data_IF_745310881899
#
_entry.id   IF_745310881899
#
_cell.length_a   1.000
_cell.length_b   1.000
_cell.length_c   1.000
_cell.angle_alpha   90.00
_cell.angle_beta   90.00
_cell.angle_gamma   90.00
#
_symmetry.space_group_name_H-M   'P 1'
#
loop_
_entity.id
_entity.type
_entity.pdbx_description
1 polymer ?
#
# COMPACT_ATOMS: atom_id res chain seq x y z
N UNK A 1 -71.94 -26.74 -31.08
CA UNK A 1 -71.81 -24.86 -31.23
C UNK A 1 -71.42 -24.71 -29.73
N UNK A 2 -70.59 -25.37 -29.67
CA UNK A 2 -69.10 -23.95 -28.70
C UNK A 2 -69.62 -24.39 -27.44
N UNK A 3 -68.62 -25.01 -26.32
CA UNK A 3 -67.23 -25.09 -25.97
C UNK A 3 -66.70 -24.48 -25.47
N UNK A 4 -65.54 -24.62 -24.10
CA UNK A 4 -65.20 -24.05 -22.92
C UNK A 4 -63.86 -23.00 -22.71
N UNK A 5 -64.23 -22.68 -21.81
CA UNK A 5 -62.98 -22.22 -21.42
C UNK A 5 -63.05 -21.42 -19.89
N UNK A 6 -62.10 -21.87 -18.88
CA UNK A 6 -61.55 -21.41 -17.33
C UNK A 6 -60.86 -20.33 -16.75
N UNK A 7 -60.67 -20.62 -15.82
CA UNK A 7 -59.85 -19.88 -14.67
C UNK A 7 -59.40 -18.07 -14.79
N UNK A 8 -59.42 -17.27 -13.94
CA UNK A 8 -58.30 -16.84 -13.21
C UNK A 8 -58.19 -16.13 -11.88
N UNK A 9 -58.16 -16.33 -10.43
CA UNK A 9 -58.30 -15.49 -9.72
C UNK A 9 -57.34 -14.68 -9.45
N UNK A 10 -56.98 -13.25 -9.09
CA UNK A 10 -56.23 -12.00 -8.61
C UNK A 10 -56.63 -11.50 -7.60
N UNK A 11 -55.96 -11.60 -6.30
CA UNK A 11 -55.98 -10.99 -4.89
C UNK A 11 -54.87 -10.30 -4.75
N UNK A 12 -54.75 -9.00 -5.19
CA UNK A 12 -53.61 -8.45 -4.92
C UNK A 12 -53.41 -8.16 -3.44
N UNK A 13 -51.62 -8.70 -3.22
CA UNK A 13 -51.26 -8.51 -1.50
C UNK A 13 -49.93 -7.41 -2.08
N UNK A 14 -50.09 -6.50 -1.42
CA UNK A 14 -49.41 -5.39 -1.57
C UNK A 14 -48.71 -5.94 -0.11
N UNK A 15 -47.26 -6.47 -0.09
CA UNK A 15 -46.11 -6.18 0.23
C UNK A 15 -45.22 -5.73 -0.87
N UNK A 16 -44.18 -4.47 -0.39
CA UNK A 16 -43.40 -4.21 -1.56
C UNK A 16 -41.69 -5.12 -1.21
N UNK A 17 -42.10 -5.89 -1.83
CA UNK A 17 -40.20 -6.27 -1.67
C UNK A 17 -39.54 -5.94 -2.27
N UNK A 18 -38.68 -4.88 -1.45
CA UNK A 18 -37.18 -4.11 -2.44
C UNK A 18 -36.42 -5.26 -3.09
N UNK A 19 -36.08 -5.19 -4.31
CA UNK A 19 -34.85 -6.46 -4.48
C UNK A 19 -33.39 -6.27 -3.92
N UNK A 20 -33.42 -6.62 -2.71
CA UNK A 20 -32.03 -6.71 -1.81
C UNK A 20 -31.94 -8.37 -2.27
N UNK A 21 -31.21 -8.93 -3.28
CA UNK A 21 -30.72 -10.17 -3.89
C UNK A 21 -29.76 -10.32 -5.01
N UNK A 22 -29.04 -9.22 -5.13
CA UNK A 22 -27.97 -9.68 -6.16
C UNK A 22 -26.86 -8.92 -5.48
N UNK A 23 -26.86 -7.90 -4.37
CA UNK A 23 -25.52 -7.65 -3.29
C UNK A 23 -24.76 -8.91 -2.37
N UNK A 24 -25.90 -9.62 -2.28
CA UNK A 24 -25.19 -10.60 -1.36
C UNK A 24 -24.93 -12.03 -2.06
N UNK A 25 -24.01 -12.00 -2.40
CA UNK A 25 -23.01 -13.08 -3.30
C UNK A 25 -22.22 -13.39 -2.11
N UNK A 26 -22.76 -14.69 -1.67
CA UNK A 26 -22.24 -15.22 -0.09
C UNK A 26 -20.93 -14.76 -0.02
N UNK A 27 -20.10 -14.39 0.72
CA UNK A 27 -19.14 -14.41 1.60
C UNK A 27 -19.16 -15.72 1.95
N UNK A 28 -18.52 -16.81 1.63
CA UNK A 28 -18.19 -18.08 2.35
C UNK A 28 -17.34 -17.79 3.79
N UNK A 29 -17.03 -16.11 3.53
CA UNK A 29 -15.69 -16.49 4.62
C UNK A 29 -16.03 -15.22 5.24
N UNK A 30 -17.06 -15.46 6.42
CA UNK A 30 -17.18 -13.94 7.38
C UNK A 30 -16.37 -13.74 7.96
N UNK A 31 -15.65 -12.64 8.58
CA UNK A 31 -14.19 -12.58 9.44
C UNK A 31 -14.76 -13.28 10.97
N UNK A 32 -14.23 -14.23 11.44
CA UNK A 32 -14.22 -15.09 12.49
C UNK A 32 -14.37 -14.33 13.87
N UNK A 33 -14.47 -12.98 13.53
CA UNK A 33 -14.97 -12.01 14.75
C UNK A 33 -14.87 -10.39 14.38
N UNK A 34 -16.18 -10.57 14.66
CA UNK A 34 -16.30 -8.90 14.35
C UNK A 34 -15.79 -7.58 15.18
N UNK A 35 -15.80 -6.99 14.88
CA UNK A 35 -15.30 -5.73 16.05
C UNK A 35 -16.34 -4.98 16.60
N UNK A 36 -16.41 -4.87 17.79
CA UNK A 36 -16.96 -3.91 18.80
C UNK A 36 -17.68 -2.23 17.74
N UNK A 37 -19.06 -1.88 17.82
CA UNK A 37 -19.21 -0.93 17.60
C UNK A 37 -18.19 0.41 17.82
N UNK A 38 -18.08 0.11 18.89
CA UNK A 38 -16.89 1.35 19.66
C UNK A 38 -15.22 1.58 18.46
N UNK A 39 -15.37 -0.32 18.30
CA UNK A 39 -14.10 -0.47 17.63
C UNK A 39 -13.87 -0.27 15.89
N UNK A 40 -15.26 -0.09 15.47
CA UNK A 40 -15.44 0.44 14.05
C UNK A 40 -15.51 1.79 13.85
N UNK A 41 -15.92 2.72 14.70
CA UNK A 41 -15.76 4.04 15.07
C UNK A 41 -14.26 4.81 15.23
N UNK A 42 -13.40 3.69 15.98
CA UNK A 42 -12.09 4.01 15.90
C UNK A 42 -11.25 4.03 14.93
N UNK A 43 -11.71 2.75 14.09
CA UNK A 43 -10.98 2.42 12.81
C UNK A 43 -11.48 3.56 11.92
N UNK A 44 -12.82 4.14 11.57
CA UNK A 44 -13.19 5.27 10.84
C UNK A 44 -12.21 6.42 10.58
N UNK A 45 -12.48 6.77 12.19
CA UNK A 45 -11.39 7.70 12.63
C UNK A 45 -10.05 7.99 12.18
N UNK A 46 -9.97 6.45 12.42
CA UNK A 46 -8.06 6.69 11.73
C UNK A 46 -8.20 6.43 10.28
N UNK A 47 -9.06 5.85 9.60
CA UNK A 47 -8.99 5.84 8.36
C UNK A 47 -9.31 7.32 7.66
N UNK A 48 -10.14 7.58 8.25
CA UNK A 48 -10.32 9.65 7.76
C UNK A 48 -9.56 10.36 7.81
N UNK A 49 -8.74 9.94 9.09
CA UNK A 49 -7.36 10.97 9.16
C UNK A 49 -6.19 10.51 8.52
N UNK A 50 -6.06 9.30 7.74
CA UNK A 50 -5.10 8.61 7.02
C UNK A 50 -5.54 9.56 5.25
N UNK A 51 -6.58 9.18 5.13
CA UNK A 51 -7.76 9.79 3.48
C UNK A 51 -7.06 10.67 3.15
N UNK A 52 -7.54 12.23 4.03
CA UNK A 52 -7.32 13.53 4.35
C UNK A 52 -5.97 13.48 4.74
N UNK A 53 -5.22 13.68 5.51
CA UNK A 53 -3.78 13.83 5.71
C UNK A 53 -3.03 13.18 4.21
N UNK A 54 -2.82 11.97 4.09
CA UNK A 54 -2.73 11.16 3.38
C UNK A 54 -2.59 11.56 2.15
N UNK A 55 -4.00 12.12 1.48
CA UNK A 55 -4.14 12.80 0.34
C UNK A 55 -3.64 13.95 0.07
N UNK A 56 -3.98 14.89 0.94
CA UNK A 56 -3.43 16.57 1.54
C UNK A 56 -1.78 16.46 1.27
N UNK A 57 -1.17 15.63 1.97
CA UNK A 57 0.00 15.99 2.13
C UNK A 57 1.00 15.20 0.89
N UNK A 58 0.54 14.64 0.14
CA UNK A 58 1.02 14.13 -1.38
C UNK A 58 0.46 14.64 -2.14
N UNK A 59 -0.30 15.40 -2.21
CA UNK A 59 -0.91 16.56 -3.20
C UNK A 59 0.02 18.17 -2.88
N UNK A 60 0.19 17.84 -2.35
CA UNK A 60 1.27 19.66 -1.70
C UNK A 60 2.60 18.98 -2.23
N UNK A 61 3.08 17.58 -2.42
CA UNK A 61 4.28 17.57 -2.71
C UNK A 61 4.45 17.34 -4.23
N UNK A 62 3.39 17.02 -4.74
CA UNK A 62 2.82 17.02 -5.78
C UNK A 62 2.78 18.64 -6.97
N UNK A 63 1.87 19.71 -5.83
CA UNK A 63 1.63 20.69 -6.45
C UNK A 63 3.31 21.73 -6.46
N UNK A 64 3.88 21.28 -5.11
CA UNK A 64 5.57 21.74 -4.88
C UNK A 64 6.41 21.66 -6.65
N UNK A 65 6.64 20.32 -6.69
CA UNK A 65 7.39 19.60 -7.72
C UNK A 65 6.63 20.49 -9.59
N UNK A 66 5.32 20.90 -9.15
CA UNK A 66 4.85 21.27 -10.76
C UNK A 66 5.34 22.72 -10.69
N UNK A 67 5.19 23.33 -9.39
CA UNK A 67 5.57 25.01 -9.32
C UNK A 67 6.51 25.32 -9.56
N UNK A 68 7.77 24.56 -8.74
CA UNK A 68 9.21 24.85 -8.83
C UNK A 68 10.06 23.74 -9.19
N UNK A 69 10.27 24.95 -10.77
CA UNK A 69 11.58 24.39 -11.59
C UNK A 69 13.00 23.49 -10.93
N UNK A 70 12.84 24.42 -10.14
CA UNK A 70 14.05 23.96 -8.84
C UNK A 70 14.20 22.23 -8.20
N UNK A 71 12.57 21.84 -8.07
CA UNK A 71 12.49 21.09 -7.58
C UNK A 71 12.55 19.43 -8.59
N UNK A 72 12.65 19.55 -9.93
CA UNK A 72 12.74 19.15 -10.92
C UNK A 72 13.91 18.22 -11.26
N UNK A 73 14.21 17.69 -10.24
CA UNK A 73 15.78 16.71 -10.10
C UNK A 73 15.13 15.35 -10.55
N UNK A 74 16.01 14.45 -10.82
CA UNK A 74 16.10 13.02 -11.20
C UNK A 74 15.62 12.52 -9.68
N UNK A 75 15.61 12.49 -8.90
CA UNK A 75 15.82 12.30 -7.58
C UNK A 75 13.97 12.43 -7.11
N UNK A 76 14.07 13.80 -7.42
CA UNK A 76 12.71 13.89 -6.82
C UNK A 76 11.75 13.69 -7.66
N UNK A 77 11.95 13.08 -8.86
CA UNK A 77 11.01 12.49 -9.73
C UNK A 77 10.49 11.14 -8.99
N UNK A 78 11.44 10.21 -8.64
CA UNK A 78 11.07 8.83 -7.69
C UNK A 78 10.44 9.38 -6.48
N UNK A 79 10.50 10.44 -5.74
CA UNK A 79 9.79 10.74 -4.77
C UNK A 79 8.24 11.00 -4.81
N UNK A 80 8.97 12.09 -6.51
CA UNK A 80 7.22 11.95 -6.80
C UNK A 80 5.97 10.94 -7.12
N UNK A 81 7.04 10.17 -7.65
CA UNK A 81 6.43 8.38 -7.80
C UNK A 81 5.67 8.02 -6.46
N UNK A 82 6.42 7.82 -5.13
CA UNK A 82 6.01 7.91 -4.55
C UNK A 82 4.76 8.39 -4.05
N UNK A 83 4.35 9.32 -4.00
CA UNK A 83 3.85 10.71 -3.42
C UNK A 83 2.10 10.54 -4.30
N UNK A 84 2.91 10.27 -6.03
CA UNK A 84 1.44 9.69 -6.69
C UNK A 84 0.97 8.24 -6.32
N UNK A 85 1.83 7.16 -6.06
CA UNK A 85 1.14 5.66 -5.97
C UNK A 85 0.46 6.02 -4.40
N UNK A 86 1.04 7.05 -3.42
CA UNK A 86 0.48 7.05 -2.29
C UNK A 86 -1.01 7.90 -2.34
N UNK A 87 -1.20 9.08 -3.04
CA UNK A 87 -2.47 9.65 -3.33
C UNK A 87 -3.68 8.56 -3.79
N UNK A 88 -3.14 7.56 -4.67
CA UNK A 88 -3.87 6.91 -5.41
C UNK A 88 -4.46 5.70 -4.39
N UNK A 89 -3.66 5.41 -3.49
CA UNK A 89 -4.02 4.24 -2.34
C UNK A 89 -5.07 5.37 -1.24
N UNK A 90 -5.00 6.32 -1.48
CA UNK A 90 -5.68 7.46 0.02
C UNK A 90 -7.30 7.51 -0.83
N UNK A 91 -7.24 7.93 -2.04
CA UNK A 91 -8.56 8.29 -3.40
C UNK A 91 -8.42 6.70 -3.34
N UNK A 92 -8.59 5.49 -4.12
CA UNK A 92 -9.23 4.53 -4.35
C UNK A 92 -9.16 3.63 -3.34
N UNK A 93 -8.42 3.01 -2.26
CA UNK A 93 -7.78 2.27 -1.34
C UNK A 93 -8.89 2.94 -0.03
N UNK A 94 -7.77 3.76 0.87
CA UNK A 94 -8.42 4.15 2.28
C UNK A 94 -9.66 5.07 2.06
N UNK A 95 -10.65 5.50 0.99
CA UNK A 95 -11.66 5.95 0.94
C UNK A 95 -12.60 4.58 0.79
N UNK A 96 -12.86 3.86 0.14
CA UNK A 96 -13.62 2.86 0.34
C UNK A 96 -13.33 1.65 1.84
N UNK A 97 -12.33 1.73 2.26
CA UNK A 97 -12.27 0.97 3.70
C UNK A 97 -13.01 2.31 4.36
N UNK A 98 -12.67 3.56 4.35
CA UNK A 98 -13.44 4.61 5.16
C UNK A 98 -14.91 4.24 5.24
N UNK A 99 -15.32 4.22 4.06
CA UNK A 99 -17.04 4.31 3.50
C UNK A 99 -17.07 2.67 4.61
N UNK A 100 -16.99 1.39 4.11
CA UNK A 100 -17.27 0.08 4.39
C UNK A 100 -17.00 0.09 6.26
N UNK A 101 -15.98 0.92 6.93
CA UNK A 101 -15.93 1.19 8.29
C UNK A 101 -16.88 1.64 8.92
N UNK A 102 -17.42 2.68 8.58
CA UNK A 102 -18.65 3.70 9.04
C UNK A 102 -19.64 3.05 8.81
N UNK A 103 -19.97 1.91 7.94
CA UNK A 103 -20.92 0.76 7.87
C UNK A 103 -20.86 -0.66 8.32
N UNK A 104 -19.64 -0.32 9.34
CA UNK A 104 -19.40 -1.38 9.65
C UNK A 104 -19.30 -2.80 8.87
N UNK A 105 -19.26 -2.81 7.24
CA UNK A 105 -19.69 -3.87 6.57
C UNK A 105 -18.55 -3.79 5.72
N UNK A 106 -18.14 -4.55 4.70
CA UNK A 106 -17.88 -4.63 3.03
C UNK A 106 -18.90 -4.27 1.79
N UNK A 107 -19.04 -2.65 1.58
CA UNK A 107 -19.54 -2.25 0.33
C UNK A 107 -19.84 -2.38 -0.74
N UNK A 108 -18.92 -2.97 -1.75
CA UNK A 108 -18.67 -3.12 -3.16
C UNK A 108 -18.58 -4.68 -3.54
N UNK A 109 -18.68 -5.33 -2.79
CA UNK A 109 -19.09 -6.63 -3.05
C UNK A 109 -17.86 -7.55 -3.14
N UNK A 110 -17.96 -8.77 -3.99
CA UNK A 110 -16.59 -9.43 -4.33
C UNK A 110 -15.65 -9.03 -5.35
N UNK A 111 -16.48 -8.34 -6.66
CA UNK A 111 -15.55 -7.96 -7.59
C UNK A 111 -14.66 -6.53 -6.75
N UNK A 112 -15.64 -5.77 -6.02
CA UNK A 112 -15.27 -4.30 -5.84
C UNK A 112 -13.88 -5.01 -4.43
N UNK A 113 -14.09 -5.63 -3.81
CA UNK A 113 -13.30 -6.48 -2.96
C UNK A 113 -11.73 -6.86 -3.89
N UNK A 114 -11.52 -7.67 -5.05
CA UNK A 114 -10.87 -8.12 -5.49
C UNK A 114 -10.17 -6.73 -6.12
N UNK A 115 -10.87 -5.96 -7.05
CA UNK A 115 -10.22 -4.54 -7.14
C UNK A 115 -9.20 -3.75 -6.42
N UNK A 116 -10.15 -3.83 -5.18
CA UNK A 116 -9.34 -3.31 -3.74
C UNK A 116 -8.05 -3.98 -3.82
N UNK A 117 -8.10 -4.94 -3.77
CA UNK A 117 -7.31 -5.54 -2.96
C UNK A 117 -6.12 -5.68 -4.19
N UNK A 118 -6.31 -5.74 -5.32
CA UNK A 118 -5.27 -5.53 -6.40
C UNK A 118 -4.70 -3.95 -6.66
N UNK A 119 -5.46 -3.05 -6.32
CA UNK A 119 -4.89 -1.95 -6.50
C UNK A 119 -3.77 -1.67 -5.96
N UNK A 120 -4.32 -1.23 -4.26
CA UNK A 120 -3.70 -1.40 -2.89
C UNK A 120 -2.74 -1.69 -2.54
N UNK A 121 -1.93 -3.46 -3.40
CA UNK A 121 -1.34 -3.87 -3.28
C UNK A 121 -0.18 -3.36 -4.40
N UNK A 122 -0.75 -3.22 -5.28
CA UNK A 122 -0.27 -2.61 -6.62
C UNK A 122 0.81 -1.08 -6.31
N UNK A 123 -0.23 0.07 -6.11
CA UNK A 123 0.58 1.13 -5.64
C UNK A 123 1.67 0.88 -4.09
N UNK A 124 0.88 0.25 -3.13
CA UNK A 124 2.10 -0.33 -2.45
C UNK A 124 3.24 -0.46 -2.81
N UNK A 125 3.35 -1.38 -3.66
CA UNK A 125 4.21 -2.05 -4.22
C UNK A 125 5.36 -1.13 -4.98
N UNK A 126 4.37 -0.07 -5.50
CA UNK A 126 5.11 1.43 -6.20
C UNK A 126 6.24 1.67 -5.40
N UNK A 127 5.64 2.31 -4.14
CA UNK A 127 6.06 2.89 -3.38
C UNK A 127 7.20 2.26 -2.97
N UNK A 128 7.36 0.91 -2.55
CA UNK A 128 7.93 0.16 -1.79
C UNK A 128 9.63 0.24 -2.66
N UNK A 129 9.20 0.17 -4.11
CA UNK A 129 10.56 -0.30 -5.09
C UNK A 129 10.99 0.95 -5.66
N UNK A 130 10.11 2.16 -5.55
CA UNK A 130 10.52 3.43 -5.82
C UNK A 130 11.52 3.84 -4.31
N UNK A 131 11.26 3.26 -3.09
CA UNK A 131 12.11 3.70 -1.85
C UNK A 131 13.48 2.51 -2.23
N UNK A 132 13.41 1.75 -2.94
CA UNK A 132 14.44 0.79 -2.93
C UNK A 132 15.58 1.09 -3.84
N UNK A 133 14.88 1.95 -5.40
CA UNK A 133 15.47 2.36 -6.28
C UNK A 133 15.99 3.80 -5.89
N UNK A 134 15.86 4.38 -4.84
CA UNK A 134 15.74 6.00 -4.61
C UNK A 134 16.95 5.47 -3.49
N UNK A 135 17.28 4.38 -2.94
CA UNK A 135 18.19 3.96 -1.99
C UNK A 135 19.42 3.65 -2.73
N UNK A 136 19.42 3.28 -3.57
CA UNK A 136 20.31 2.63 -4.27
C UNK A 136 20.87 3.91 -5.19
N UNK A 137 20.47 4.85 -5.72
CA UNK A 137 20.44 6.00 -6.55
C UNK A 137 21.47 6.76 -6.01
N UNK A 138 21.00 7.36 -4.21
CA UNK A 138 21.99 7.58 -3.51
C UNK A 138 23.00 7.10 -2.47
N UNK A 139 23.06 6.21 -2.81
CA UNK A 139 24.25 5.02 -2.58
C UNK A 139 24.80 5.29 -4.16
N UNK A 140 24.48 5.04 -5.19
CA UNK A 140 25.50 5.55 -6.31
C UNK A 140 26.00 6.07 -6.13
N UNK A 141 25.44 7.87 -5.91
CA UNK A 141 25.98 9.28 -6.14
C UNK A 141 27.00 9.17 -5.56
N UNK A 142 26.63 9.12 -4.30
CA UNK A 142 27.62 9.83 -3.09
C UNK A 142 28.43 8.80 -2.97
N UNK A 143 28.92 7.07 -3.19
CA UNK A 143 30.14 6.36 -3.02
C UNK A 143 30.67 6.77 -4.66
N UNK A 144 30.43 6.39 -5.80
CA UNK A 144 30.70 6.35 -6.94
C UNK A 144 30.46 8.55 -7.06
N UNK A 145 31.94 8.22 -7.11
CA UNK A 145 32.23 9.86 -7.85
C UNK A 145 31.96 9.79 -9.03
N UNK A 146 30.53 10.90 -9.17
CA UNK A 146 30.06 10.42 -10.97
C UNK A 146 30.17 12.21 -11.10
N UNK A 147 30.85 12.29 -12.00
CA UNK A 147 30.91 14.08 -12.52
C UNK A 147 29.98 13.82 -14.09
N UNK A 148 28.60 13.20 -13.59
CA UNK A 148 27.90 12.96 -15.17
C UNK A 148 27.13 14.03 -14.60
N UNK A 149 26.65 14.43 -15.81
CA UNK A 149 25.40 15.43 -15.95
C UNK A 149 24.20 14.85 -15.34
N UNK A 150 23.00 15.72 -14.70
CA UNK A 150 21.68 14.73 -14.43
C UNK A 150 20.96 13.89 -15.49
N UNK A 151 21.01 12.63 -15.88
CA UNK A 151 20.29 11.81 -16.77
C UNK A 151 18.50 11.20 -16.14
N UNK A 152 18.12 12.46 -17.09
CA UNK A 152 16.19 12.09 -16.36
C UNK A 152 16.13 10.62 -17.30
N UNK A 153 16.96 10.04 -17.91
CA UNK A 153 15.95 8.37 -18.72
C UNK A 153 16.42 7.73 -17.86
N UNK A 154 16.99 7.31 -16.59
CA UNK A 154 17.28 6.71 -15.48
C UNK A 154 16.13 6.26 -14.81
N UNK A 155 15.91 7.83 -13.88
CA UNK A 155 14.58 7.81 -13.51
C UNK A 155 13.40 7.33 -14.27
N UNK A 156 13.21 8.25 -15.39
CA UNK A 156 11.90 7.40 -16.36
C UNK A 156 11.78 6.41 -16.28
N UNK A 157 12.71 5.24 -16.65
CA UNK A 157 12.75 3.98 -16.60
C UNK A 157 12.56 3.38 -15.51
N UNK A 158 13.27 3.65 -14.07
CA UNK A 158 12.97 3.46 -13.01
C UNK A 158 11.46 3.81 -12.47
N UNK A 159 10.96 4.80 -12.76
CA UNK A 159 9.39 4.54 -12.65
C UNK A 159 8.58 3.85 -13.26
N UNK A 160 8.64 3.95 -15.01
CA UNK A 160 7.67 2.66 -15.64
C UNK A 160 7.78 1.52 -14.91
N UNK A 161 9.56 0.89 -14.72
CA UNK A 161 10.22 -0.47 -14.34
C UNK A 161 9.26 -0.61 -12.70
N UNK A 162 8.81 0.28 -12.02
CA UNK A 162 8.14 0.09 -10.56
C UNK A 162 6.56 -0.14 -10.95
N UNK A 163 6.32 0.14 -12.08
CA UNK A 163 4.87 0.11 -12.23
C UNK A 163 4.25 -1.19 -12.98
N UNK A 164 5.26 -1.87 -13.90
CA UNK A 164 4.88 -2.93 -14.51
C UNK A 164 5.45 -4.06 -13.55
N UNK A 165 6.65 -3.83 -12.33
CA UNK A 165 7.29 -4.69 -11.44
C UNK A 165 6.01 -5.08 -10.69
N UNK A 166 5.22 -4.05 -10.32
CA UNK A 166 4.16 -4.29 -9.00
C UNK A 166 3.31 -4.45 -9.78
N UNK A 167 2.86 -4.45 -11.32
CA UNK A 167 1.46 -5.39 -12.26
C UNK A 167 2.01 -6.62 -12.16
N UNK A 168 3.21 -7.11 -12.62
CA UNK A 168 3.99 -8.53 -12.49
C UNK A 168 3.47 -9.19 -11.11
N UNK A 169 3.79 -8.21 -10.11
CA UNK A 169 3.33 -9.35 -9.01
C UNK A 169 1.83 -9.10 -8.26
N UNK A 170 1.01 -8.01 -8.52
CA UNK A 170 0.00 -8.10 -8.12
C UNK A 170 -1.63 -8.48 -8.75
N UNK A 171 -1.13 -8.67 -10.17
CA UNK A 171 -2.17 -9.49 -11.12
C UNK A 171 -2.07 -10.73 -10.75
N UNK A 172 -1.29 -11.80 -10.23
CA UNK A 172 -1.48 -12.98 -10.57
C UNK A 172 -2.83 -13.79 -9.78
N UNK A 173 -2.98 -12.76 -8.32
CA UNK A 173 -4.40 -13.42 -7.52
C UNK A 173 -5.22 -12.95 -8.15
N UNK A 174 -5.71 -12.13 -9.48
CA UNK A 174 -6.53 -12.15 -10.32
C UNK A 174 -6.76 -13.24 -11.28
N UNK A 175 -5.80 -13.71 -11.69
CA UNK A 175 -5.69 -15.29 -12.94
C UNK A 175 -5.86 -16.38 -11.90
N UNK A 176 -5.60 -16.39 -10.72
CA UNK A 176 -6.07 -17.89 -9.65
C UNK A 176 -4.99 -18.37 -9.14
N UNK A 177 -3.79 -17.26 -9.24
CA UNK A 177 -2.39 -17.64 -8.26
C UNK A 177 -2.70 -16.86 -7.02
N UNK A 178 -3.42 -17.54 -6.28
CA UNK A 178 -3.76 -16.79 -5.24
C UNK A 178 -4.80 -16.24 -5.41
N UNK A 179 -5.28 -14.99 -4.31
CA UNK A 179 -6.39 -14.26 -4.32
C UNK A 179 -7.15 -13.85 -3.00
N UNK A 180 -7.72 -12.29 -3.84
CA UNK A 180 -7.68 -11.28 -3.07
C UNK A 180 -8.85 -11.52 -2.37
N UNK A 181 -9.41 -11.67 -1.10
CA UNK A 181 -10.30 -11.70 0.14
C UNK A 181 -10.67 -10.74 1.51
N UNK A 182 -11.66 -10.63 1.84
CA UNK A 182 -11.57 -9.68 2.90
C UNK A 182 -10.28 -9.70 4.07
N UNK A 183 -9.72 -8.73 4.70
CA UNK A 183 -8.91 -8.78 5.93
C UNK A 183 -9.49 -8.41 6.76
N UNK A 184 -9.17 -8.24 7.83
CA UNK A 184 -9.05 -7.82 9.30
C UNK A 184 -10.84 -7.68 10.22
N UNK A 185 -11.14 -6.38 10.47
CA UNK A 185 -12.53 -6.54 10.75
C UNK A 185 -13.74 -6.66 9.57
N UNK A 186 -13.48 -7.10 8.37
CA UNK A 186 -14.20 -7.24 7.17
C UNK A 186 -14.34 -5.84 6.57
N UNK A 187 -13.27 -4.93 6.25
CA UNK A 187 -14.06 -3.70 5.72
C UNK A 187 -12.67 -3.30 4.86
N UNK A 188 -11.93 -3.82 4.54
CA UNK A 188 -10.71 -3.98 3.97
C UNK A 188 -10.30 -5.23 3.04
N UNK A 189 -9.84 -5.48 2.21
CA UNK A 189 -9.53 -6.44 1.48
C UNK A 189 -7.74 -6.22 1.01
N UNK A 190 -7.08 -7.58 0.99
CA UNK A 190 -5.55 -8.10 0.70
C UNK A 190 -5.74 -9.27 0.10
N UNK A 191 -4.71 -9.52 0.01
CA UNK A 191 -4.36 -10.82 -0.19
C UNK A 191 -4.72 -11.95 0.53
N UNK A 192 -5.21 -12.99 0.20
CA UNK A 192 -6.09 -13.95 1.03
C UNK A 192 -4.90 -15.04 2.03
N UNK A 193 -4.43 -14.23 3.19
CA UNK A 193 -3.83 -14.61 3.81
C UNK A 193 -3.76 -15.85 4.90
N UNK A 194 -4.98 -16.24 4.10
CA UNK A 194 -5.64 -17.80 5.42
C UNK A 194 -5.59 -18.79 4.49
N UNK A 195 -5.80 -18.77 3.23
CA UNK A 195 -5.73 -19.85 2.72
C UNK A 195 -4.54 -20.68 2.44
N UNK A 196 -5.24 -21.92 3.17
CA UNK A 196 -4.08 -23.36 3.00
C UNK A 196 -3.79 -23.92 1.79
N UNK A 197 -4.29 -23.54 0.66
CA UNK A 197 -3.63 -23.51 -1.02
C UNK A 197 -2.15 -23.54 -0.88
N UNK A 198 -1.66 -24.44 -1.52
CA UNK A 198 -0.36 -25.20 -2.05
C UNK A 198 -0.34 -23.67 -3.19
N UNK A 199 -0.70 -23.47 -3.55
CA UNK A 199 -0.82 -21.68 -4.79
C UNK A 199 -0.94 -21.08 -3.91
N UNK A 200 -1.80 -20.70 -2.64
CA UNK A 200 -1.94 -19.21 -2.03
C UNK A 200 -0.19 -19.35 -1.28
N UNK A 201 0.01 -20.20 -0.54
CA UNK A 201 1.15 -20.16 -0.21
C UNK A 201 2.89 -20.32 -1.31
N UNK A 202 2.79 -20.69 -2.04
CA UNK A 202 3.70 -20.31 -3.52
C UNK A 202 3.91 -18.94 -3.68
N UNK A 203 2.35 -18.51 -3.77
CA UNK A 203 2.41 -16.84 -4.16
C UNK A 203 2.65 -15.80 -3.17
N UNK A 204 2.32 -16.73 -1.80
CA UNK A 204 2.71 -15.38 -0.68
C UNK A 204 4.55 -15.25 -0.34
N UNK A 205 4.95 -16.77 -0.25
CA UNK A 205 6.44 -16.58 -0.19
C UNK A 205 7.45 -15.57 -1.25
N UNK A 206 6.92 -15.90 -2.76
CA UNK A 206 7.20 -15.02 -3.59
C UNK A 206 7.29 -13.24 -3.14
N UNK A 207 5.73 -13.26 -3.30
CA UNK A 207 5.40 -11.68 -2.71
C UNK A 207 6.80 -11.32 -1.72
N UNK A 208 6.64 -12.44 -0.74
CA UNK A 208 7.51 -11.82 0.82
C UNK A 208 9.01 -11.77 0.57
N UNK A 209 9.25 -12.61 -0.25
CA UNK A 209 11.02 -12.57 -1.15
C UNK A 209 10.87 -11.15 -1.86
N UNK A 210 10.18 -10.96 -2.91
CA UNK A 210 10.41 -10.32 -4.43
C UNK A 210 10.23 -9.14 -3.85
N UNK A 211 8.95 -8.89 -3.15
CA UNK A 211 7.91 -7.56 -3.48
C UNK A 211 8.75 -6.89 -1.70
N UNK A 212 9.01 -7.21 -0.65
CA UNK A 212 9.51 -7.48 0.56
C UNK A 212 11.37 -7.38 1.29
N UNK A 213 11.41 -8.69 1.03
CA UNK A 213 12.60 -9.00 1.72
C UNK A 213 13.79 -8.14 0.80
N UNK A 214 14.14 -8.63 -0.43
CA UNK A 214 14.68 -8.24 -1.58
C UNK A 214 14.97 -6.94 -1.49
N UNK A 215 13.78 -5.76 -1.56
CA UNK A 215 13.98 -4.42 -1.07
C UNK A 215 14.55 -3.81 -0.44
N UNK A 216 13.95 -4.80 1.02
CA UNK A 216 14.50 -4.13 2.02
C UNK A 216 15.84 -4.50 2.45
N UNK A 217 16.48 -5.35 1.90
CA UNK A 217 17.66 -5.52 1.86
C UNK A 217 18.69 -4.93 1.20
N UNK A 218 18.25 -4.80 -0.32
CA UNK A 218 18.89 -3.75 -0.84
C UNK A 218 18.95 -2.31 -0.11
N UNK A 219 17.68 -1.73 0.43
CA UNK A 219 17.63 -0.32 1.13
C UNK A 219 18.66 -0.72 2.15
N UNK A 220 18.97 -1.69 3.47
CA UNK A 220 19.73 -1.71 4.14
C UNK A 220 20.98 -1.67 3.48
N UNK A 221 21.64 -3.02 2.89
CA UNK A 221 22.76 -3.14 2.31
C UNK A 221 23.29 -1.40 1.66
N UNK A 222 22.59 -1.10 1.23
CA UNK A 222 22.97 0.90 0.43
C UNK A 222 23.74 1.51 1.43
N UNK A 223 22.23 2.14 2.51
CA UNK A 223 22.94 2.92 3.84
C UNK A 223 24.03 2.16 4.06
N UNK A 224 24.01 0.61 4.60
CA UNK A 224 25.01 0.41 5.69
C UNK A 224 26.29 0.70 4.67
N UNK A 225 26.45 0.57 3.94
CA UNK A 225 27.90 0.94 3.20
C UNK A 225 27.68 1.97 2.56
N UNK A 226 26.89 3.19 3.01
CA UNK A 226 27.15 4.82 2.82
C UNK A 226 27.72 4.78 4.17
N UNK A 227 27.06 4.54 5.01
CA UNK A 227 27.16 5.33 6.46
C UNK A 227 28.96 4.53 6.75
N UNK A 228 29.48 3.15 6.31
CA UNK A 228 30.65 2.96 6.44
C UNK A 228 31.89 3.99 5.70
N UNK A 229 31.09 4.21 4.10
CA UNK A 229 32.09 4.92 3.27
C UNK A 229 32.33 6.47 4.03
N UNK A 230 31.17 6.98 4.90
CA UNK A 230 31.16 8.37 5.25
C UNK A 230 31.64 7.94 6.51
N UNK A 231 32.18 7.49 7.35
CA UNK A 231 32.54 7.55 8.57
C UNK A 231 34.21 6.96 8.36
N UNK A 232 34.49 6.26 7.55
CA UNK A 232 35.71 6.53 6.91
C UNK A 232 36.32 7.80 6.26
N UNK A 233 35.61 8.50 5.21
CA UNK A 233 35.93 9.50 5.10
C UNK A 233 35.76 10.69 5.72
N UNK A 234 35.06 10.73 6.78
CA UNK A 234 34.84 11.29 8.04
C UNK A 234 36.02 12.35 8.57
N UNK A 235 37.39 11.76 8.42
CA UNK A 235 38.11 12.57 8.89
C UNK A 235 39.03 13.44 8.02
N UNK A 236 38.68 13.92 6.71
CA UNK A 236 39.30 14.57 5.64
C UNK A 236 38.71 16.22 5.48
N UNK A 237 37.34 16.53 5.05
CA UNK A 237 36.78 17.88 5.29
C UNK A 237 35.32 18.00 4.98
N UNK A 238 34.72 18.62 6.25
CA UNK A 238 33.39 19.70 5.79
C UNK A 238 33.08 20.36 4.98
N UNK A 239 32.94 19.83 3.63
CA UNK A 239 32.51 21.05 3.04
C UNK A 239 30.80 21.16 3.06
N UNK A 240 30.33 22.64 2.68
CA UNK A 240 28.76 22.88 2.82
C UNK A 240 27.80 21.50 1.70
N UNK A 241 28.50 21.61 0.49
CA UNK A 241 27.90 20.25 -0.74
C UNK A 241 27.87 19.12 0.13
N UNK A 242 28.75 18.52 1.12
CA UNK A 242 28.82 17.17 1.78
C UNK A 242 27.79 17.28 2.57
N UNK A 243 27.44 18.39 3.55
CA UNK A 243 26.63 18.81 4.67
C UNK A 243 25.12 18.43 4.14
N UNK A 244 24.72 19.07 2.88
CA UNK A 244 23.50 19.16 2.22
C UNK A 244 22.92 17.20 2.37
N UNK A 245 23.93 16.77 1.00
CA UNK A 245 24.18 14.92 0.87
C UNK A 245 23.80 14.00 2.17
N UNK A 246 24.34 14.73 3.33
CA UNK A 246 24.20 13.95 4.41
C UNK A 246 22.59 14.32 4.77
N UNK A 247 22.14 15.17 4.73
CA UNK A 247 20.73 16.08 5.09
C UNK A 247 19.82 14.99 3.56
N UNK A 248 20.06 15.01 3.06
CA UNK A 248 19.25 13.82 2.16
C UNK A 248 19.31 12.49 2.61
N UNK A 249 20.73 11.53 3.06
CA UNK A 249 21.10 10.60 3.65
C UNK A 249 20.29 10.46 4.57
N UNK A 250 19.94 11.12 5.27
CA UNK A 250 19.15 11.68 6.93
C UNK A 250 18.02 11.46 6.75
N UNK A 251 17.48 11.46 6.07
CA UNK A 251 15.71 12.00 4.97
C UNK A 251 15.53 10.98 4.47
N UNK A 252 16.14 10.02 3.55
CA UNK A 252 16.00 8.66 3.02
C UNK A 252 16.43 7.77 4.21
N UNK A 253 17.09 7.51 5.09
CA UNK A 253 17.45 6.68 6.13
C UNK A 253 15.96 6.59 7.18
N UNK A 254 15.58 7.81 7.67
CA UNK A 254 14.62 8.38 8.08
C UNK A 254 13.41 7.55 7.60
N UNK A 255 12.70 7.64 6.08
CA UNK A 255 11.90 7.45 5.36
C UNK A 255 11.62 5.52 5.19
N UNK A 256 12.93 5.15 5.40
CA UNK A 256 13.18 3.79 5.41
C UNK A 256 12.71 3.02 6.79
N UNK A 257 13.27 3.67 7.79
CA UNK A 257 12.74 3.44 8.96
C UNK A 257 11.42 3.65 8.81
N UNK A 258 11.23 4.42 8.44
CA UNK A 258 9.37 4.93 9.25
C UNK A 258 8.01 3.78 8.18
N UNK A 259 9.12 3.62 7.31
CA UNK A 259 8.10 2.66 6.36
C UNK A 259 8.54 0.90 6.74
N UNK A 260 9.56 0.57 7.15
CA UNK A 260 9.79 -0.70 7.88
C UNK A 260 8.80 -0.64 9.26
N UNK A 261 8.87 -0.04 10.20
CA UNK A 261 8.39 0.80 11.31
C UNK A 261 6.52 0.37 11.00
N UNK A 262 5.76 1.43 9.83
CA UNK A 262 4.77 0.92 9.12
C UNK A 262 4.41 -0.87 8.51
N UNK A 263 4.82 -0.74 8.10
CA UNK A 263 4.35 -2.90 7.10
C UNK A 263 5.33 -3.90 7.41
N UNK A 264 6.06 -3.51 8.51
CA UNK A 264 6.64 -5.26 9.27
C UNK A 264 5.60 -5.93 10.07
N UNK A 265 4.53 -5.02 11.20
CA UNK A 265 3.67 -5.77 11.89
C UNK A 265 2.52 -6.60 11.25
N UNK A 266 2.38 -5.58 10.16
CA UNK A 266 1.49 -6.26 8.72
C UNK A 266 1.90 -7.68 8.55
N UNK A 267 3.52 -7.68 7.78
CA UNK A 267 4.23 -8.57 7.11
C UNK A 267 4.23 -9.46 8.13
N UNK A 268 4.21 -9.51 9.47
CA UNK A 268 4.19 -10.61 10.47
C UNK A 268 3.28 -11.41 10.87
N UNK A 269 1.88 -10.34 11.04
CA UNK A 269 0.40 -10.71 10.90
C UNK A 269 0.45 -12.17 9.69
N UNK A 270 0.54 -11.26 8.39
CA UNK A 270 0.10 -11.84 6.97
C UNK A 270 0.93 -13.65 7.44
N UNK A 271 2.23 -13.52 7.35
CA UNK A 271 3.47 -14.75 7.82
C UNK A 271 2.64 -16.18 9.00
N UNK A 272 2.00 -14.63 10.30
CA UNK A 272 1.64 -15.87 10.89
C UNK A 272 0.24 -16.61 10.20
N UNK A 273 -0.77 -15.49 9.81
CA UNK A 273 -1.46 -15.88 8.99
C UNK A 273 -2.11 -17.02 8.58
N UNK A 274 -0.59 -17.00 7.60
CA UNK A 274 -0.20 -18.23 6.18
C UNK A 274 0.84 -19.69 7.15
N UNK A 275 1.20 -19.77 7.72
CA UNK A 275 2.05 -20.36 8.51
C UNK A 275 2.10 -21.06 10.06
N UNK A 276 1.26 -19.80 10.62
CA UNK A 276 0.65 -20.08 12.30
C UNK A 276 -0.20 -21.53 12.43
N UNK A 277 -0.70 -21.59 13.55
CA UNK A 277 -1.97 -22.33 13.52
C UNK A 277 -3.22 -21.79 13.90
N UNK A 278 -4.28 -22.62 13.35
CA UNK A 278 -5.59 -21.54 13.53
C UNK A 278 -5.97 -20.84 14.68
N UNK A 279 -6.64 -20.28 14.54
CA UNK A 279 -7.10 -19.01 15.67
C UNK A 279 -5.95 -18.23 16.75
N UNK A 280 -4.64 -18.38 15.83
CA UNK A 280 -3.73 -17.49 16.63
C UNK A 280 -3.75 -16.19 15.97
N UNK A 281 -4.09 -15.57 15.48
CA UNK A 281 -4.68 -14.29 15.16
C UNK A 281 -5.99 -13.97 15.60
N UNK A 282 -6.55 -12.58 16.76
CA UNK A 282 -7.63 -11.92 17.10
C UNK A 282 -7.67 -10.96 16.07
N UNK A 283 -9.40 -10.46 16.09
CA UNK A 283 -9.63 -9.59 15.29
C UNK A 283 -8.40 -7.97 15.28
N UNK A 284 -8.26 -7.88 16.75
CA UNK A 284 -7.76 -6.59 17.19
C UNK A 284 -5.78 -6.84 16.37
N UNK A 285 -5.84 -7.73 16.67
CA UNK A 285 -4.06 -8.25 16.16
C UNK A 285 -3.67 -7.97 14.66
N UNK A 286 -5.08 -8.52 13.29
CA UNK A 286 -5.39 -7.72 12.27
C UNK A 286 -5.38 -6.53 11.88
N UNK A 287 -6.79 -5.85 12.65
CA UNK A 287 -6.86 -4.66 12.09
C UNK A 287 -5.52 -3.28 12.95
N UNK A 288 -4.67 -3.38 13.64
CA UNK A 288 -3.84 -2.61 13.93
C UNK A 288 -2.81 -2.11 13.23
N UNK A 289 -2.06 -3.57 12.35
CA UNK A 289 -0.92 -3.74 11.60
C UNK A 289 -1.52 -3.14 10.67
N UNK A 290 -3.09 -3.62 9.67
CA UNK A 290 -3.52 -2.73 8.55
C UNK A 290 -3.01 -1.72 8.65
N UNK A 291 -3.98 -0.57 9.93
CA UNK A 291 -4.30 0.49 9.61
C UNK A 291 -2.68 1.35 9.92
N UNK A 292 -1.51 0.35 10.25
CA UNK A 292 -0.28 1.05 10.79
C UNK A 292 0.76 1.24 9.54
N UNK A 293 0.29 0.20 8.48
CA UNK A 293 0.57 -0.16 6.73
C UNK A 293 0.32 1.28 6.73
N UNK A 294 -0.91 1.36 6.16
CA UNK A 294 -2.03 2.74 5.86
C UNK A 294 -1.66 4.08 6.18
N UNK A 295 -0.99 3.98 7.45
CA UNK A 295 -0.87 5.16 7.83
C UNK A 295 1.22 5.62 6.88
N UNK A 296 1.51 4.90 6.59
CA UNK A 296 2.96 5.14 5.96
C UNK A 296 2.28 6.26 4.81
N UNK A 297 1.30 6.35 3.97
CA UNK A 297 1.10 7.46 3.18
C UNK A 297 0.99 8.50 3.76
N UNK A 298 0.56 8.98 5.24
CA UNK A 298 0.86 10.06 5.59
C UNK A 298 2.31 10.56 5.91
N UNK A 299 3.41 9.30 6.35
CA UNK A 299 4.48 9.72 7.03
C UNK A 299 5.36 10.01 5.76
N UNK A 300 5.61 9.55 4.76
CA UNK A 300 6.17 9.60 3.57
C UNK A 300 6.75 10.86 3.04
N UNK A 301 5.09 11.98 3.04
CA UNK A 301 5.60 13.14 2.23
C UNK A 301 6.10 13.78 3.74
N UNK A 302 5.65 13.78 4.84
CA UNK A 302 6.02 14.19 6.22
C UNK A 302 7.73 14.37 6.28
N UNK A 303 8.14 13.57 5.89
CA UNK A 303 9.81 12.78 6.13
C UNK A 303 10.75 13.44 5.19
N UNK A 304 9.66 13.46 3.55
CA UNK A 304 10.41 14.17 2.28
C UNK A 304 10.52 15.65 2.38
N UNK A 305 9.07 16.60 3.11
CA UNK A 305 8.37 18.03 3.53
C UNK A 305 9.93 18.57 4.48
N UNK A 306 9.50 18.19 5.78
CA UNK A 306 10.34 18.36 6.46
C UNK A 306 11.59 18.35 6.59
N UNK A 307 12.30 17.26 5.38
CA UNK A 307 13.64 16.99 5.43
C UNK A 307 14.19 17.87 4.40
N UNK A 308 13.78 18.11 3.44
CA UNK A 308 14.00 18.62 1.93
C UNK A 308 13.93 20.31 2.17
N UNK A 309 15.36 20.51 2.13
CA UNK A 309 15.72 22.03 2.81
C UNK A 309 15.71 22.78 1.43
N UNK A 310 15.52 22.64 -0.14
CA UNK A 310 15.43 22.99 -1.18
C UNK A 310 14.11 23.72 -1.30
#
# INVERSE_FOLDING_TARGET
MFSEVADFNYSSNASGEYPYSVLDQEWSDAPVGKLSRTGFNMMSVFLGFIMTFGFLNNLVVLILFCKFKTLRTPVNMLLLNISVSDMLVCLFGTTLSFASSVRGRWLVGKGGCMWYGFINSCFGIVSLISLAVLSYDRYSTLTVYNNRAPDYRKPLLAVGGSWLYSLFWTAPPLLGWSSYGLEGAGTSCSVTWTSQTPQSHSYIICLFIFCLALPVLAMVYCYGRLLYTVKQVGKIRKTAARRREYHILFMVITTVVCYLLCWMPYGVVALMSTFGGPGVITPIASVVPSILAKSSTVINPLVYILMNKQ
#
